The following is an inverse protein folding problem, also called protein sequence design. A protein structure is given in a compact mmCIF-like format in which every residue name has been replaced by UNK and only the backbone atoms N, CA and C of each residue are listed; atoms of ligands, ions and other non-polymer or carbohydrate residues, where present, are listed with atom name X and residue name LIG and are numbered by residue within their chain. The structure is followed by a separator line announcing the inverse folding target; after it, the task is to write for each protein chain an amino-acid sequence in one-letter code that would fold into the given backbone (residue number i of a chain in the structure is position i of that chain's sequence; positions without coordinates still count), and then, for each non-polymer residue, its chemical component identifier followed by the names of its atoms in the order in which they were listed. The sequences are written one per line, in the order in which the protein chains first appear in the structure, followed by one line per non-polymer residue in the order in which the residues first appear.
data_IF_253841582264
#
_entry.id   IF_253841582264
#
_cell.length_a   1.000
_cell.length_b   1.000
_cell.length_c   1.000
_cell.angle_alpha   90.00
_cell.angle_beta   90.00
_cell.angle_gamma   90.00
#
_symmetry.space_group_name_H-M   'P 1'
#
loop_
_entity.id
_entity.type
_entity.pdbx_description
1 polymer ?
#
# COMPACT_ATOMS: atom_id res chain seq x y z
N UNK A 1 45.07 -0.71 -38.70
CA UNK A 1 46.54 -0.70 -38.08
C UNK A 1 46.13 -1.13 -36.60
N UNK A 2 46.89 -2.26 -36.02
CA UNK A 2 46.75 -2.78 -34.67
C UNK A 2 47.72 -1.76 -33.92
N UNK A 3 47.34 -2.17 -32.21
CA UNK A 3 48.15 -1.92 -31.18
C UNK A 3 47.29 -1.51 -29.97
N UNK A 4 47.26 -1.97 -28.86
CA UNK A 4 48.66 -2.60 -28.44
C UNK A 4 48.21 -3.29 -26.90
N UNK A 5 48.61 -4.46 -26.37
CA UNK A 5 49.07 -4.77 -25.08
C UNK A 5 49.48 -3.46 -24.16
N UNK A 6 49.01 -4.15 -22.62
CA UNK A 6 49.82 -3.69 -21.91
C UNK A 6 49.33 -4.91 -20.45
N UNK A 7 49.83 -5.69 -20.05
CA UNK A 7 49.50 -6.48 -18.78
C UNK A 7 50.15 -5.39 -17.65
N UNK A 8 49.90 -5.81 -16.38
CA UNK A 8 50.16 -5.29 -15.54
C UNK A 8 50.03 -6.16 -14.35
N UNK A 9 50.76 -6.86 -13.80
CA UNK A 9 50.45 -7.76 -12.63
C UNK A 9 51.80 -7.54 -12.05
N UNK A 10 51.66 -7.09 -10.45
CA UNK A 10 52.56 -7.20 -9.36
C UNK A 10 52.05 -7.38 -8.21
N UNK A 11 52.34 -8.36 -7.63
CA UNK A 11 52.33 -8.52 -5.99
C UNK A 11 52.16 -7.73 -5.39
N UNK A 12 51.73 -7.69 -4.08
CA UNK A 12 52.55 -7.56 -2.50
C UNK A 12 52.04 -8.82 -1.54
N UNK A 13 53.18 -9.38 -0.80
CA UNK A 13 53.26 -10.40 -0.05
C UNK A 13 53.13 -9.47 1.19
N UNK A 14 51.79 -10.26 2.10
CA UNK A 14 52.27 -10.81 3.32
C UNK A 14 52.77 -9.67 4.57
N UNK A 15 52.18 -9.30 5.70
CA UNK A 15 52.55 -10.12 7.22
C UNK A 15 51.28 -9.90 8.23
N UNK A 16 50.93 -11.13 8.62
CA UNK A 16 50.39 -11.91 9.89
C UNK A 16 50.96 -11.10 11.00
N UNK A 17 50.05 -10.31 11.50
CA UNK A 17 50.25 -10.25 13.03
C UNK A 17 48.83 -10.88 13.61
N UNK A 18 49.23 -11.33 14.65
CA UNK A 18 48.50 -11.56 15.77
C UNK A 18 47.95 -10.76 17.17
N UNK A 19 47.03 -10.42 17.43
CA UNK A 19 46.51 -9.25 18.08
C UNK A 19 45.11 -10.16 18.66
N UNK A 20 45.49 -10.45 20.17
CA UNK A 20 44.31 -11.16 20.88
C UNK A 20 43.61 -10.17 22.22
N UNK A 21 42.46 -9.99 22.06
CA UNK A 21 41.33 -9.11 22.97
C UNK A 21 41.46 -7.69 23.29
N UNK A 22 40.03 -7.70 23.18
CA UNK A 22 39.46 -6.41 23.12
C UNK A 22 37.53 -6.52 22.80
N UNK A 23 37.37 -7.12 23.36
CA UNK A 23 35.59 -6.98 23.60
C UNK A 23 34.98 -6.38 23.79
N UNK A 24 34.47 -5.34 22.64
CA UNK A 24 33.45 -4.37 23.23
C UNK A 24 32.22 -4.17 22.04
N UNK A 25 31.14 -5.02 22.93
CA UNK A 25 29.79 -5.75 21.40
C UNK A 25 29.54 -4.85 20.81
N UNK A 26 29.43 -5.00 19.63
CA UNK A 26 28.89 -4.01 18.39
C UNK A 26 27.36 -4.95 18.60
N UNK A 27 26.54 -4.72 19.09
CA UNK A 27 24.96 -5.02 19.01
C UNK A 27 25.27 -4.57 16.85
N UNK A 28 25.13 -5.17 16.29
CA UNK A 28 24.67 -5.39 15.01
C UNK A 28 23.13 -5.92 15.04
N UNK A 29 22.31 -5.45 15.34
CA UNK A 29 21.10 -5.78 15.63
C UNK A 29 20.62 -5.93 13.70
N UNK A 30 21.10 -7.27 12.80
CA UNK A 30 21.19 -7.62 11.46
C UNK A 30 19.54 -8.14 11.85
N UNK A 31 18.81 -7.09 11.20
CA UNK A 31 16.97 -7.53 11.23
C UNK A 31 17.41 -8.69 10.17
N UNK A 32 16.78 -10.04 10.54
CA UNK A 32 16.63 -11.54 11.00
C UNK A 32 15.60 -11.12 9.79
N UNK A 33 16.23 -11.72 8.33
CA UNK A 33 14.96 -11.71 7.59
C UNK A 33 14.08 -12.67 7.44
N UNK A 34 12.78 -12.26 7.00
CA UNK A 34 11.26 -13.02 7.70
C UNK A 34 11.39 -14.50 7.26
N UNK A 35 11.26 -15.54 7.87
CA UNK A 35 10.98 -16.80 7.19
C UNK A 35 10.13 -17.14 6.12
N UNK A 36 10.90 -17.79 5.27
CA UNK A 36 9.31 -18.04 3.89
C UNK A 36 7.75 -18.78 4.52
N UNK A 37 7.32 -17.99 4.33
CA UNK A 37 5.55 -18.56 4.80
C UNK A 37 5.04 -17.64 5.91
N UNK A 38 5.99 -16.74 6.66
CA UNK A 38 4.90 -16.40 8.25
C UNK A 38 5.33 -14.55 7.88
N UNK A 39 4.35 -14.25 8.01
CA UNK A 39 3.75 -12.94 7.39
C UNK A 39 4.65 -12.19 8.83
N UNK A 40 5.32 -11.14 7.61
CA UNK A 40 5.91 -10.43 8.96
C UNK A 40 5.12 -9.51 10.06
N UNK A 41 5.63 -9.23 10.91
CA UNK A 41 5.58 -9.07 12.75
C UNK A 41 4.73 -7.59 12.54
N UNK A 42 3.96 -7.20 13.35
CA UNK A 42 2.66 -6.45 13.28
C UNK A 42 4.00 -5.19 13.43
N UNK A 43 5.54 -5.23 14.56
CA UNK A 43 6.24 -4.10 14.47
C UNK A 43 6.96 -3.55 13.13
N UNK A 44 7.63 -5.10 12.70
CA UNK A 44 8.46 -4.93 11.15
C UNK A 44 7.05 -4.30 10.11
N UNK A 45 5.91 -4.90 10.14
CA UNK A 45 4.49 -4.18 9.02
C UNK A 45 4.58 -2.36 9.30
N UNK A 46 4.53 -2.20 10.78
CA UNK A 46 4.63 -0.71 11.08
C UNK A 46 5.66 0.01 11.33
N UNK A 47 6.80 -0.29 11.17
CA UNK A 47 8.08 -0.02 10.79
C UNK A 47 8.75 0.66 9.29
N UNK A 48 8.12 -0.66 8.38
CA UNK A 48 7.71 -0.79 7.10
C UNK A 48 7.04 0.61 6.31
N UNK A 49 6.08 0.70 6.98
CA UNK A 49 4.78 1.34 7.00
C UNK A 49 4.93 3.19 7.09
N UNK A 50 5.86 3.07 8.03
CA UNK A 50 6.15 4.45 8.39
C UNK A 50 6.95 5.46 7.16
N UNK A 51 7.65 4.26 5.79
CA UNK A 51 8.81 4.76 5.38
C UNK A 51 8.01 4.68 3.88
N UNK A 52 6.47 4.42 3.84
CA UNK A 52 6.40 3.79 2.40
C UNK A 52 5.53 4.91 2.02
N UNK A 53 5.74 5.29 0.27
CA UNK A 53 5.20 6.56 -0.46
C UNK A 53 4.15 5.16 -1.00
N UNK A 54 3.00 5.93 -0.88
CA UNK A 54 1.36 5.43 -1.42
C UNK A 54 0.57 6.26 -1.47
N UNK A 55 -0.22 6.54 -2.78
CA UNK A 55 -1.27 7.12 -3.19
C UNK A 55 -2.60 6.72 -1.70
N UNK A 56 -2.79 7.66 -1.07
CA UNK A 56 -3.99 7.28 0.02
C UNK A 56 -5.10 8.15 -0.41
N UNK A 57 -4.96 8.35 -1.39
CA UNK A 57 -6.55 8.79 -1.90
C UNK A 57 -7.56 8.54 -2.85
N UNK A 58 -8.86 8.52 -3.07
CA UNK A 58 -9.09 8.54 -4.11
C UNK A 58 -10.32 9.97 -4.75
N UNK A 59 -9.52 10.83 -5.90
CA UNK A 59 -10.41 12.12 -6.39
C UNK A 59 -9.93 13.25 -4.61
N UNK A 60 -8.88 12.89 -4.28
CA UNK A 60 -8.63 13.96 -3.42
C UNK A 60 -9.36 13.24 -1.49
N UNK A 61 -10.48 12.53 -1.92
CA UNK A 61 -11.08 11.71 -0.59
C UNK A 61 -10.29 11.00 -0.22
N UNK A 62 -9.68 11.53 1.61
CA UNK A 62 -8.98 10.21 2.23
C UNK A 62 -9.71 10.06 3.19
N UNK A 63 -9.46 8.80 3.78
CA UNK A 63 -9.57 8.32 5.27
C UNK A 63 -9.45 9.26 5.85
N UNK A 64 -10.58 8.88 6.94
CA UNK A 64 -10.71 9.73 8.22
C UNK A 64 -11.54 11.92 7.84
N UNK A 65 -11.74 11.63 6.29
CA UNK A 65 -11.69 12.76 6.20
C UNK A 65 -13.60 13.11 6.31
N UNK A 66 -14.24 14.12 6.64
CA UNK A 66 -15.68 14.10 6.70
C UNK A 66 -16.47 14.04 5.43
N UNK A 67 -17.48 12.73 5.98
CA UNK A 67 -18.07 12.29 4.51
C UNK A 67 -18.59 13.20 3.63
N UNK A 68 -19.43 14.20 4.67
CA UNK A 68 -19.84 15.11 3.98
C UNK A 68 -19.14 16.29 2.53
N UNK A 69 -18.10 16.31 3.11
CA UNK A 69 -17.03 16.74 2.15
C UNK A 69 -16.72 15.41 0.60
N UNK A 70 -16.65 14.51 1.04
CA UNK A 70 -16.93 13.56 -0.10
C UNK A 70 -17.80 13.31 -0.43
N UNK A 71 -18.97 13.40 -0.10
CA UNK A 71 -20.11 14.07 -0.79
C UNK A 71 -20.68 14.93 -1.67
N UNK A 72 -20.14 15.44 -1.49
CA UNK A 72 -20.40 17.21 -2.03
C UNK A 72 -19.65 17.09 -3.22
N UNK A 73 -18.26 16.75 -3.11
CA UNK A 73 -17.20 16.01 -4.58
C UNK A 73 -17.89 15.37 -5.22
N UNK A 74 -18.21 14.28 -4.76
CA UNK A 74 -19.14 13.17 -5.47
C UNK A 74 -20.25 13.40 -6.41
N UNK A 75 -21.29 14.38 -5.83
CA UNK A 75 -22.21 14.93 -6.28
C UNK A 75 -21.52 15.90 -7.36
N UNK A 76 -20.75 16.58 -7.64
CA UNK A 76 -19.97 17.03 -8.48
C UNK A 76 -19.66 16.03 -9.74
N UNK A 77 -19.75 15.16 -9.18
CA UNK A 77 -18.81 14.36 -10.65
C UNK A 77 -19.12 12.80 -10.77
N UNK A 78 -20.86 12.55 -10.42
CA UNK A 78 -21.61 11.83 -10.64
C UNK A 78 -23.12 11.59 -10.18
N UNK A 79 -24.01 10.50 -9.70
CA UNK A 79 -25.36 10.52 -9.22
C UNK A 79 -24.80 9.14 -8.19
N UNK A 80 -24.94 9.42 -7.02
CA UNK A 80 -25.35 8.04 -6.12
C UNK A 80 -26.45 7.34 -6.72
N UNK A 81 -25.97 5.72 -6.92
CA UNK A 81 -26.31 4.78 -6.98
C UNK A 81 -27.12 4.17 -5.68
N UNK A 82 -28.81 4.38 -6.37
CA UNK A 82 -29.61 2.97 -5.26
C UNK A 82 -29.10 1.97 -5.04
N UNK A 83 -28.58 1.59 -3.62
CA UNK A 83 -28.05 0.61 -3.11
C UNK A 83 -27.63 -0.67 -4.36
N UNK A 84 -26.07 -0.83 -3.81
CA UNK A 84 -25.75 -1.69 -4.64
C UNK A 84 -25.98 -3.06 -4.24
N UNK A 85 -27.07 -3.93 -5.34
CA UNK A 85 -26.99 -5.19 -5.83
C UNK A 85 -25.33 -5.22 -6.73
N UNK A 86 -24.33 -5.20 -5.82
CA UNK A 86 -23.09 -6.01 -6.76
C UNK A 86 -23.24 -7.52 -6.34
N UNK A 87 -23.32 -8.11 -7.49
CA UNK A 87 -22.72 -9.29 -7.71
C UNK A 87 -21.25 -8.81 -7.10
N UNK A 88 -20.94 -10.08 -6.84
CA UNK A 88 -19.46 -10.43 -6.02
C UNK A 88 -19.50 -10.29 -4.58
N UNK A 89 -19.38 -11.93 -4.44
CA UNK A 89 -18.85 -12.40 -2.80
C UNK A 89 -17.96 -12.43 -2.17
N UNK A 90 -18.06 -11.17 -1.70
CA UNK A 90 -17.31 -10.85 0.13
C UNK A 90 -18.61 -11.09 1.26
N UNK A 91 -18.72 -11.96 2.17
CA UNK A 91 -20.13 -12.18 2.64
C UNK A 91 -20.30 -10.73 4.10
N UNK A 92 -20.64 -11.18 4.86
CA UNK A 92 -20.90 -10.80 6.46
C UNK A 92 -21.38 -9.43 6.50
N UNK A 93 -22.07 -8.66 7.46
CA UNK A 93 -22.29 -7.42 7.84
C UNK A 93 -21.79 -6.46 7.97
N UNK A 94 -22.31 -5.65 7.38
CA UNK A 94 -22.59 -4.21 7.30
C UNK A 94 -22.54 -3.83 6.41
N UNK A 95 -23.87 -3.29 5.83
CA UNK A 95 -24.25 -2.65 4.71
C UNK A 95 -24.66 -1.04 5.18
N UNK A 96 -24.80 -0.99 6.56
CA UNK A 96 -24.46 -0.06 7.38
C UNK A 96 -23.65 1.22 6.77
N UNK A 97 -24.35 2.48 6.00
CA UNK A 97 -23.09 3.25 5.58
C UNK A 97 -22.52 3.33 4.62
N UNK A 98 -22.39 2.57 4.04
CA UNK A 98 -22.19 2.27 2.64
C UNK A 98 -22.35 2.52 1.78
N UNK A 99 -22.04 3.70 0.85
CA UNK A 99 -22.86 4.49 -0.40
C UNK A 99 -21.70 4.47 -1.62
N UNK A 100 -22.20 3.95 -2.42
CA UNK A 100 -21.78 3.64 -4.39
C UNK A 100 -22.88 5.19 -4.68
N UNK A 101 -21.28 5.64 -5.75
CA UNK A 101 -21.93 6.57 -6.72
C UNK A 101 -21.14 6.57 -8.11
N UNK A 102 -22.00 6.52 -9.08
CA UNK A 102 -21.27 6.18 -10.54
C UNK A 102 -21.09 7.79 -10.96
N UNK A 103 -19.65 7.34 -11.20
CA UNK A 103 -19.07 8.90 -12.08
C UNK A 103 -19.10 8.42 -12.92
N UNK A 104 -19.44 10.09 -13.94
CA UNK A 104 -19.41 10.47 -15.36
C UNK A 104 -18.45 11.11 -15.70
N UNK A 105 -17.97 12.20 -14.70
CA UNK A 105 -16.54 12.94 -15.10
C UNK A 105 -15.34 12.47 -14.16
N UNK A 106 -14.87 11.68 -14.33
CA UNK A 106 -13.62 11.31 -14.05
C UNK A 106 -13.01 9.81 -14.61
N UNK A 107 -11.33 9.96 -14.14
CA UNK A 107 -11.22 8.36 -14.80
C UNK A 107 -11.41 7.07 -13.84
N UNK A 108 -12.54 7.31 -12.90
CA UNK A 108 -13.32 6.28 -11.75
C UNK A 108 -14.81 6.05 -12.34
N UNK A 109 -15.21 4.65 -13.01
CA UNK A 109 -16.48 4.21 -13.49
C UNK A 109 -17.41 4.78 -12.24
N UNK A 110 -16.75 3.96 -11.10
CA UNK A 110 -17.87 4.26 -9.42
C UNK A 110 -16.73 4.07 -8.18
N UNK A 111 -17.06 5.07 -7.36
CA UNK A 111 -16.39 5.22 -5.85
C UNK A 111 -16.92 4.72 -4.92
N UNK A 112 -17.29 3.79 -4.60
CA UNK A 112 -17.65 3.28 -2.70
C UNK A 112 -16.74 3.70 -2.01
N UNK A 113 -18.01 4.49 -0.87
CA UNK A 113 -17.27 4.92 0.52
C UNK A 113 -18.03 4.43 1.70
N UNK A 114 -17.83 4.27 2.99
CA UNK A 114 -18.23 3.61 3.69
C UNK A 114 -17.73 4.75 5.36
N UNK A 115 -18.63 5.38 5.95
CA UNK A 115 -17.97 6.19 6.90
C UNK A 115 -19.24 5.02 7.99
N UNK A 116 -17.93 6.31 9.67
CA UNK A 116 -18.21 6.15 11.20
C UNK A 116 -19.38 6.62 11.52
N UNK A 117 -20.04 6.40 12.31
CA UNK A 117 -20.68 6.55 13.50
C UNK A 117 -20.35 8.07 14.04
N UNK A 118 -19.25 8.93 13.53
CA UNK A 118 -18.81 10.36 13.27
C UNK A 118 -18.97 10.89 12.00
N UNK A 119 -19.47 10.50 11.47
CA UNK A 119 -19.26 10.87 9.94
C UNK A 119 -18.09 11.18 9.17
N UNK A 120 -17.13 10.36 9.61
CA UNK A 120 -15.50 9.88 9.04
C UNK A 120 -15.54 8.76 8.18
N UNK A 121 -14.88 9.15 6.68
CA UNK A 121 -14.31 7.84 5.88
C UNK A 121 -13.82 6.60 6.58
N UNK A 122 -14.04 5.60 6.54
CA UNK A 122 -13.20 4.83 7.01
C UNK A 122 -12.48 3.57 5.64
N UNK A 123 -13.44 3.43 5.02
CA UNK A 123 -13.65 2.96 3.63
C UNK A 123 -13.71 3.27 2.42
N UNK A 124 -12.66 3.48 1.44
CA UNK A 124 -12.72 4.21 -0.02
C UNK A 124 -12.42 2.90 -0.74
N UNK A 125 -13.62 2.62 -2.09
CA UNK A 125 -13.30 1.84 -3.34
C UNK A 125 -13.20 2.41 -4.36
N UNK A 126 -12.49 2.84 -5.37
CA UNK A 126 -12.38 3.16 -6.64
C UNK A 126 -12.57 2.37 -7.57
N UNK A 127 -12.93 2.19 -8.69
CA UNK A 127 -13.15 1.46 -9.81
C UNK A 127 -12.86 2.24 -10.80
N UNK A 128 -11.45 1.94 -11.66
CA UNK A 128 -11.05 2.84 -12.78
C UNK A 128 -11.46 2.34 -14.10
N UNK A 129 -12.00 2.95 -14.72
CA UNK A 129 -12.61 2.72 -16.32
C UNK A 129 -11.42 2.01 -17.02
N UNK A 130 -12.29 1.09 -17.89
CA UNK A 130 -11.29 0.62 -19.01
C UNK A 130 -10.61 1.64 -19.88
N UNK A 131 -9.23 0.79 -19.84
CA UNK A 131 -8.33 1.91 -20.50
C UNK A 131 -7.72 3.09 -19.94
N UNK A 132 -7.97 3.31 -18.73
CA UNK A 132 -7.54 4.09 -17.72
C UNK A 132 -7.05 3.47 -16.32
N UNK A 133 -6.69 2.37 -16.38
CA UNK A 133 -5.79 1.49 -15.51
C UNK A 133 -4.64 2.09 -15.27
N UNK A 134 -3.87 1.94 -13.78
CA UNK A 134 -2.91 2.52 -13.37
C UNK A 134 -1.94 1.65 -12.60
N UNK A 135 -0.81 1.87 -13.68
CA UNK A 135 0.41 1.09 -13.06
C UNK A 135 0.56 0.96 -11.85
N UNK A 136 0.80 -0.26 -10.81
CA UNK A 136 0.90 -0.67 -9.34
C UNK A 136 2.43 0.79 -9.09
N UNK A 137 3.13 1.10 -9.93
CA UNK A 137 4.28 2.21 -9.59
C UNK A 137 4.29 3.23 -9.51
N UNK A 138 2.85 3.15 -9.97
CA UNK A 138 2.56 5.04 -10.05
C UNK A 138 1.11 4.81 -8.84
N UNK A 139 0.87 4.18 -8.02
CA UNK A 139 0.28 4.21 -6.89
C UNK A 139 0.93 4.50 -5.68
N UNK A 140 2.36 3.47 -5.90
CA UNK A 140 3.30 3.48 -4.55
C UNK A 140 4.69 2.66 -5.10
N UNK A 141 5.44 2.48 -4.11
CA UNK A 141 6.81 2.15 -3.64
C UNK A 141 6.77 0.49 -3.73
N UNK A 142 6.18 -0.33 -5.06
CA UNK A 142 5.80 -1.66 -4.89
C UNK A 142 6.86 -2.62 -4.61
N UNK A 143 8.35 -2.46 -4.13
CA UNK A 143 9.14 -2.71 -3.90
C UNK A 143 9.32 -2.96 -2.65
N UNK A 144 8.36 -2.16 -1.73
CA UNK A 144 7.98 -1.80 -0.20
C UNK A 144 6.67 -2.45 0.21
N UNK A 145 6.12 -3.11 -0.89
CA UNK A 145 5.21 -3.72 -0.47
C UNK A 145 4.73 -5.12 0.32
N UNK A 146 4.35 -5.02 0.98
CA UNK A 146 4.50 -6.31 2.15
C UNK A 146 3.02 -7.47 1.04
N UNK A 147 2.37 -6.98 0.03
CA UNK A 147 1.96 -7.92 -0.74
C UNK A 147 2.21 -7.72 -2.26
N UNK A 148 2.93 -8.28 -3.06
CA UNK A 148 3.12 -8.25 -4.31
C UNK A 148 2.72 -9.02 -5.47
N UNK A 149 1.70 -9.25 -6.10
CA UNK A 149 1.68 -10.37 -7.04
C UNK A 149 1.45 -9.61 -8.92
N UNK A 150 1.01 -10.23 -9.41
CA UNK A 150 0.55 -10.27 -11.05
C UNK A 150 -0.39 -9.04 -11.15
N UNK A 151 -1.13 -9.65 -10.15
CA UNK A 151 -2.92 -9.01 -10.42
C UNK A 151 -3.07 -7.98 -9.46
N UNK A 152 -2.09 -8.15 -7.75
CA UNK A 152 -2.72 -7.11 -6.74
C UNK A 152 -0.93 -6.69 -6.06
N UNK A 153 -0.81 -5.47 -5.45
CA UNK A 153 -0.26 -4.76 -4.85
C UNK A 153 -1.20 -4.41 -3.27
N UNK A 154 -0.25 -5.03 -2.26
CA UNK A 154 -0.81 -4.02 -1.14
C UNK A 154 0.07 -3.34 0.03
N UNK A 155 0.02 -1.83 0.30
CA UNK A 155 0.94 -1.70 1.31
C UNK A 155 -0.15 -1.27 2.32
N UNK A 156 0.67 -1.47 3.76
CA UNK A 156 0.58 -0.75 5.39
C UNK A 156 0.96 0.99 5.17
N UNK A 157 0.48 1.35 5.47
CA UNK A 157 0.44 3.30 5.31
C UNK A 157 0.27 3.52 7.03
N UNK A 158 1.29 3.79 7.73
CA UNK A 158 1.50 4.52 9.42
C UNK A 158 0.65 5.83 9.07
N UNK A 159 0.26 6.31 9.65
CA UNK A 159 -0.04 7.60 10.40
C UNK A 159 -0.66 7.71 11.86
N UNK A 160 0.66 8.94 12.19
CA UNK A 160 0.76 9.86 13.30
C UNK A 160 -0.35 9.59 14.07
N UNK A 161 -0.73 8.99 15.13
CA UNK A 161 -1.89 8.99 15.80
C UNK A 161 -3.44 8.89 15.48
N UNK A 162 -3.03 8.13 14.52
CA UNK A 162 -4.33 7.81 13.75
C UNK A 162 -3.62 5.78 13.53
N UNK A 163 -4.94 5.06 13.33
CA UNK A 163 -4.89 3.87 12.90
C UNK A 163 -4.12 3.72 12.06
N UNK A 164 -3.50 2.53 11.50
CA UNK A 164 -3.14 1.80 10.36
C UNK A 164 -4.28 1.86 9.18
N UNK A 165 -4.03 2.28 7.89
CA UNK A 165 -4.62 2.10 6.66
C UNK A 165 -3.93 0.89 5.83
N UNK A 166 -4.44 0.44 5.03
CA UNK A 166 -4.08 -0.57 4.18
C UNK A 166 -4.52 -0.16 2.79
N UNK A 167 -3.98 -0.06 1.87
CA UNK A 167 -3.72 0.43 0.54
C UNK A 167 -4.05 -0.82 -0.54
N UNK A 168 -5.00 -1.07 -0.89
CA UNK A 168 -4.76 -2.08 -1.87
C UNK A 168 -5.08 -1.65 -3.86
N UNK A 169 -4.77 -2.39 -4.61
CA UNK A 169 -4.56 -2.14 -5.89
C UNK A 169 -4.98 -3.66 -6.43
N UNK A 170 -6.03 -3.37 -7.17
CA UNK A 170 -5.94 -4.97 -7.79
C UNK A 170 -6.43 -4.68 -9.58
N UNK A 171 -6.06 -5.75 -10.39
CA UNK A 171 -6.15 -5.65 -11.60
C UNK A 171 -5.27 -6.71 -12.33
N UNK A 172 -4.69 -6.50 -13.58
CA UNK A 172 -4.03 -7.62 -14.52
C UNK A 172 -2.87 -6.91 -15.07
N UNK A 173 -1.58 -7.49 -15.05
CA UNK A 173 -0.23 -7.21 -15.65
C UNK A 173 0.45 -5.86 -14.99
N UNK A 174 -0.34 -6.19 -13.67
CA UNK A 174 0.53 -4.76 -12.64
C UNK A 174 -0.15 -3.59 -12.82
N UNK A 175 -1.06 -3.55 -13.48
CA UNK A 175 -2.19 -2.21 -13.87
C UNK A 175 -3.59 -2.55 -12.68
N UNK A 176 -3.64 -1.40 -12.33
CA UNK A 176 -4.94 -1.90 -11.17
C UNK A 176 -5.97 -0.85 -11.89
N UNK A 177 -7.12 -1.93 -12.06
CA UNK A 177 -8.45 -1.95 -12.11
C UNK A 177 -8.95 -1.25 -11.22
N UNK A 178 -9.20 -1.68 -10.14
CA UNK A 178 -9.20 -0.98 -8.81
C UNK A 178 -8.32 -0.58 -7.74
N UNK A 179 -8.84 0.25 -6.75
CA UNK A 179 -7.99 0.69 -5.73
C UNK A 179 -9.28 1.10 -4.94
N UNK A 180 -8.09 0.53 -3.61
CA UNK A 180 -9.33 0.49 -2.20
C UNK A 180 -7.91 0.91 -0.83
N UNK A 181 -8.66 2.10 -0.10
CA UNK A 181 -8.25 2.38 0.75
C UNK A 181 -9.38 2.23 2.22
N UNK A 182 -8.74 1.48 3.02
CA UNK A 182 -9.07 1.51 4.55
C UNK A 182 -8.66 0.96 5.73
N UNK A 183 -9.32 1.45 6.86
CA UNK A 183 -8.68 1.11 7.99
C UNK A 183 -8.66 -0.05 8.96
N UNK A 184 -7.52 -0.48 8.86
CA UNK A 184 -7.06 -1.96 9.78
C UNK A 184 -7.69 -1.58 10.99
N UNK A 185 -8.77 -2.46 11.05
CA UNK A 185 -8.90 -2.83 12.35
C UNK A 185 -8.45 -3.60 13.27
N UNK A 186 -7.94 -3.10 14.49
CA UNK A 186 -6.77 -3.53 15.84
C UNK A 186 -7.90 -4.98 15.86
N UNK A 187 -7.12 -6.41 15.86
CA UNK A 187 -7.86 -7.12 16.39
C UNK A 187 -7.81 -7.53 17.97
N UNK A 188 -8.84 -6.98 18.68
CA UNK A 188 -8.53 -6.94 20.58
C UNK A 188 -7.50 -7.79 20.74
N UNK A 189 -6.81 -7.63 21.13
CA UNK A 189 -5.62 -7.80 22.05
C UNK A 189 -6.23 -9.27 23.00
N UNK A 190 -6.34 -10.33 22.82
CA UNK A 190 -6.71 -11.49 23.66
C UNK A 190 -5.71 -11.49 24.51
#
# INVERSE_FOLDING_TARGET
MPGRFLLGAILCLSLSVTGRAGAKGSSNTAASLPEPGKPASFEQRLAAARSVKVKTDILGIKVDSPVEKARALLATLGTKADSPQAEGKEAEDDNEGKEVWQLTKSDFSAVSLKSDAKGRVIYLLGFIRPGKEIPFQRLGQTEKAPVLTANMVAWDVAREGHPLIRVVASGQKQNASSFTVFVVKRLPSL
#
